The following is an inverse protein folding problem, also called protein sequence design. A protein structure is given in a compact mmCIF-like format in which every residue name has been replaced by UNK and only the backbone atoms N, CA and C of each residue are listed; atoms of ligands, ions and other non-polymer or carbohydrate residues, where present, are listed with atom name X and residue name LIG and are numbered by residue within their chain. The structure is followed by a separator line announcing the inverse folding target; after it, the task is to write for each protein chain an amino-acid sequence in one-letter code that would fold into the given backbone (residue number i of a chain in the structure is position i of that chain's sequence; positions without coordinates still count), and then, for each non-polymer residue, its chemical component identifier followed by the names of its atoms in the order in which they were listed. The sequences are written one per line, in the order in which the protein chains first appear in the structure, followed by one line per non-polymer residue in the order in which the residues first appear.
data_IF_081173299981
#
_entry.id   IF_081173299981
#
_cell.length_a   1.000
_cell.length_b   1.000
_cell.length_c   1.000
_cell.angle_alpha   90.00
_cell.angle_beta   90.00
_cell.angle_gamma   90.00
#
_symmetry.space_group_name_H-M   'P 1'
#
loop_
_entity.id
_entity.type
_entity.pdbx_description
1 polymer ?
#
# COMPACT_ATOMS: atom_id res chain seq x y z
N UNK A 1 -1.87 16.88 13.47
CA UNK A 1 -1.67 16.84 12.07
C UNK A 1 -0.37 16.09 11.66
N UNK A 2 -1.09 14.50 10.76
CA UNK A 2 0.08 13.53 10.64
C UNK A 2 0.97 13.64 9.85
N UNK A 3 2.43 14.03 9.18
CA UNK A 3 3.23 14.49 8.50
C UNK A 3 4.05 12.95 7.79
N UNK A 4 2.97 12.30 7.59
CA UNK A 4 2.79 11.22 6.70
C UNK A 4 3.09 10.84 4.99
N UNK A 5 2.53 12.15 4.53
CA UNK A 5 2.90 11.64 3.08
C UNK A 5 3.55 13.11 2.46
N UNK A 6 3.67 14.16 3.07
CA UNK A 6 4.31 15.12 2.50
C UNK A 6 5.41 15.19 1.96
N UNK A 7 6.41 13.82 1.42
CA UNK A 7 7.77 13.93 0.97
C UNK A 7 8.38 12.51 0.34
N UNK A 8 7.54 11.75 0.35
CA UNK A 8 7.90 10.46 -0.26
C UNK A 8 8.47 10.60 -1.62
N UNK A 9 9.45 10.07 -2.10
CA UNK A 9 10.38 10.48 -2.99
C UNK A 9 9.69 9.33 -4.07
N UNK A 10 9.87 9.49 -5.56
CA UNK A 10 9.24 8.49 -6.40
C UNK A 10 9.51 7.10 -6.09
N UNK A 11 10.65 6.71 -5.07
CA UNK A 11 11.59 5.57 -5.16
C UNK A 11 11.18 4.93 -4.09
N UNK A 12 10.66 6.16 -2.53
CA UNK A 12 10.01 5.46 -1.50
C UNK A 12 8.46 5.13 -1.82
N UNK A 13 7.37 5.33 -2.65
CA UNK A 13 6.77 5.41 -3.23
C UNK A 13 6.32 3.68 -4.12
N UNK A 14 7.32 3.77 -5.00
CA UNK A 14 8.03 2.43 -5.58
C UNK A 14 8.18 1.10 -4.69
N UNK A 15 8.62 1.37 -3.73
CA UNK A 15 9.19 0.55 -2.90
C UNK A 15 7.44 0.49 -2.10
N UNK A 16 7.14 1.45 -1.75
CA UNK A 16 5.69 1.04 -0.67
C UNK A 16 4.72 0.03 -1.63
N UNK A 17 4.22 0.52 -3.17
CA UNK A 17 3.63 -0.46 -3.80
C UNK A 17 4.26 -1.65 -4.16
N UNK A 18 5.64 -2.04 -4.30
CA UNK A 18 5.96 -3.19 -4.78
C UNK A 18 6.23 -4.43 -3.39
N UNK A 19 6.08 -3.77 -1.98
CA UNK A 19 5.71 -4.45 -0.63
C UNK A 19 4.39 -4.02 -0.64
N UNK A 20 3.27 -3.50 -0.92
CA UNK A 20 1.85 -4.01 -0.61
C UNK A 20 1.57 -4.59 -1.52
N UNK A 21 2.07 -4.85 -3.04
CA UNK A 21 1.71 -6.00 -3.72
C UNK A 21 2.56 -7.58 -3.49
N UNK A 22 3.27 -7.80 -2.69
CA UNK A 22 4.13 -8.59 -2.05
C UNK A 22 2.58 -9.28 -1.16
N UNK A 23 3.01 -10.55 -1.57
CA UNK A 23 2.12 -11.91 -0.57
C UNK A 23 2.66 -11.96 0.54
N UNK A 24 3.67 -11.72 0.95
CA UNK A 24 4.63 -11.63 2.00
C UNK A 24 4.67 -10.72 2.92
N UNK A 25 4.22 -9.92 2.59
CA UNK A 25 4.28 -8.38 3.63
C UNK A 25 2.95 -8.27 4.56
N UNK A 26 2.45 -7.70 5.22
CA UNK A 26 1.73 -7.57 6.26
C UNK A 26 1.68 -6.44 5.74
N UNK A 27 0.11 -5.26 5.98
CA UNK A 27 -0.16 -3.97 6.34
C UNK A 27 0.72 -3.79 7.89
N UNK A 28 0.70 -4.14 8.61
CA UNK A 28 1.66 -3.81 9.99
C UNK A 28 2.88 -3.39 9.73
N UNK A 29 3.38 -4.33 8.78
CA UNK A 29 4.96 -4.22 8.62
C UNK A 29 5.11 -2.95 7.57
N UNK A 30 4.33 -2.73 7.17
CA UNK A 30 4.36 -1.58 5.82
C UNK A 30 4.18 -0.20 6.83
N UNK A 31 2.97 -0.39 7.60
CA UNK A 31 2.91 0.63 8.93
C UNK A 31 4.19 0.89 9.65
N UNK A 32 5.70 -0.04 10.17
CA UNK A 32 6.36 -0.02 10.64
C UNK A 32 6.94 0.91 10.40
N UNK A 33 7.57 0.26 8.70
CA UNK A 33 8.47 1.28 7.80
C UNK A 33 8.21 2.53 7.50
N UNK A 34 7.02 2.57 6.98
CA UNK A 34 6.74 3.70 6.32
C UNK A 34 5.27 4.53 7.06
N UNK A 35 5.30 4.19 8.57
CA UNK A 35 3.95 5.06 8.88
C UNK A 35 2.86 5.24 8.59
N UNK A 36 2.55 4.54 7.21
CA UNK A 36 1.70 4.28 6.88
C UNK A 36 -0.03 3.22 7.29
N UNK A 37 -0.98 3.70 7.81
CA UNK A 37 -2.37 2.78 7.65
C UNK A 37 -2.51 2.34 6.90
N UNK A 38 -3.17 1.05 6.99
CA UNK A 38 -3.62 0.51 5.81
C UNK A 38 -4.59 1.15 4.56
N UNK A 39 -5.29 2.29 5.18
CA UNK A 39 -6.18 3.46 4.57
C UNK A 39 -5.55 3.72 3.42
N UNK A 40 -4.31 4.28 4.26
CA UNK A 40 -3.47 5.30 3.37
C UNK A 40 -2.85 4.46 2.16
N UNK A 41 -2.18 3.23 2.23
CA UNK A 41 -1.55 1.91 1.63
C UNK A 41 -2.74 1.92 0.46
N UNK A 42 -3.75 1.59 0.86
CA UNK A 42 -5.04 1.63 -0.19
C UNK A 42 -5.51 2.69 -1.34
N UNK A 43 -4.93 4.30 -0.67
CA UNK A 43 -5.32 5.42 -1.07
C UNK A 43 -4.05 5.52 -2.34
N UNK A 44 -2.78 5.39 -1.67
CA UNK A 44 -1.45 4.93 -2.63
C UNK A 44 -1.88 4.15 -3.88
N UNK A 45 -2.27 3.11 -3.57
CA UNK A 45 -2.54 1.49 -4.61
C UNK A 45 -3.89 2.47 -5.43
N UNK A 46 -4.73 2.64 -5.39
CA UNK A 46 -5.95 3.09 -5.98
C UNK A 46 -5.38 4.64 -6.99
N UNK A 47 -4.44 5.18 -6.61
CA UNK A 47 -3.89 6.44 -7.53
C UNK A 47 -2.81 5.96 -8.28
N UNK A 48 -1.78 4.70 -7.62
CA UNK A 48 -1.40 4.52 -8.97
C UNK A 48 -1.16 3.35 -9.76
N UNK A 49 -2.04 2.48 -9.38
CA UNK A 49 -2.28 1.12 -10.30
C UNK A 49 -3.78 1.59 -11.05
N UNK A 50 -3.95 0.86 -12.23
CA UNK A 50 -4.77 0.54 -13.14
C UNK A 50 -6.00 0.06 -12.35
N UNK A 51 -7.30 0.56 -13.03
CA UNK A 51 -8.66 0.30 -11.92
C UNK A 51 -8.70 -1.21 -12.32
N UNK A 52 -8.49 -2.08 -13.13
CA UNK A 52 -8.43 -3.60 -13.25
C UNK A 52 -6.97 -4.21 -12.32
N UNK A 53 -5.90 -3.59 -12.36
CA UNK A 53 -4.99 -4.34 -10.97
C UNK A 53 -5.52 -3.74 -9.96
N UNK A 54 -6.21 -2.55 -9.12
CA UNK A 54 -6.34 -2.29 -8.01
C UNK A 54 -7.61 -3.13 -7.58
N UNK A 55 -8.61 -3.60 -8.43
CA UNK A 55 -9.56 -4.89 -7.99
C UNK A 55 -9.34 -5.89 -7.76
N UNK A 56 -7.76 -6.23 -8.62
CA UNK A 56 -7.41 -7.84 -8.48
C UNK A 56 -6.57 -7.97 -6.91
N UNK A 57 -6.11 -6.90 -7.10
CA UNK A 57 -5.44 -6.39 -5.65
C UNK A 57 -6.37 -6.49 -4.36
N UNK A 58 -7.42 -6.04 -4.65
CA UNK A 58 -8.16 -6.33 -3.29
C UNK A 58 -8.87 -7.41 -3.16
N UNK A 59 -9.05 -8.28 -4.32
CA UNK A 59 -9.65 -9.40 -3.60
C UNK A 59 -8.19 -10.75 -3.14
N UNK A 60 -7.49 -10.36 -3.48
CA UNK A 60 -6.27 -11.04 -3.11
C UNK A 60 -6.07 -10.66 -1.73
N UNK A 61 -5.80 -9.44 -1.48
CA UNK A 61 -5.88 -8.69 0.38
C UNK A 61 -6.86 -9.05 1.08
N UNK A 62 -8.25 -9.17 0.42
CA UNK A 62 -9.45 -9.34 1.16
C UNK A 62 -9.61 -11.12 1.91
N UNK A 63 -9.16 -12.03 0.84
CA UNK A 63 -9.17 -13.22 1.02
C UNK A 63 -8.15 -13.90 2.27
N UNK A 64 -6.91 -13.40 2.36
CA UNK A 64 -6.21 -13.16 3.38
C UNK A 64 -6.77 -13.11 4.92
N UNK A 65 -7.86 -12.34 5.15
CA UNK A 65 -8.41 -11.50 5.83
C UNK A 65 -9.49 -12.93 6.67
N UNK A 66 -10.15 -14.14 5.86
CA UNK A 66 -10.62 -15.06 6.19
C UNK A 66 -9.59 -15.99 6.93
#
# INVERSE_FOLDING_TARGET
MSAGEKNLSKERMSELIELALSDKVSFNAIRGEFGLREIEVKNVMRKNLKPKSYIAWRKRIFRKGK
#
